data_IF_283977939251
#
_entry.id   IF_283977939251
#
_cell.length_a   1.000
_cell.length_b   1.000
_cell.length_c   1.000
_cell.angle_alpha   90.00
_cell.angle_beta   90.00
_cell.angle_gamma   90.00
#
_symmetry.space_group_name_H-M   'P 1'
#
loop_
_entity.id
_entity.type
_entity.pdbx_description
1 polymer ?
#
# COMPACT_ATOMS: atom_id res chain seq x y z
N UNK A 1 -7.40 28.98 6.17
CA UNK A 1 -5.92 28.54 5.49
C UNK A 1 -6.51 27.84 4.35
N UNK A 2 -5.62 28.81 3.02
CA UNK A 2 -5.64 28.38 1.83
C UNK A 2 -4.28 27.58 1.44
N UNK A 3 -4.67 26.50 0.38
CA UNK A 3 -3.26 25.81 -0.61
C UNK A 3 -2.86 27.46 -1.72
N UNK A 4 -1.52 27.01 -1.40
CA UNK A 4 -0.52 28.25 -1.89
C UNK A 4 0.22 27.66 -2.94
N UNK A 5 0.52 25.85 -3.18
CA UNK A 5 1.46 25.39 -3.73
C UNK A 5 1.42 23.89 -3.63
N UNK A 6 1.24 23.21 -4.42
CA UNK A 6 1.66 21.57 -4.55
C UNK A 6 2.64 21.24 -5.22
N UNK A 7 3.72 20.89 -4.45
CA UNK A 7 4.84 19.94 -5.02
C UNK A 7 4.72 18.52 -5.45
N UNK A 8 5.26 17.99 -6.47
CA UNK A 8 5.41 16.78 -6.62
C UNK A 8 7.03 16.67 -6.51
N UNK A 9 7.65 16.34 -5.85
CA UNK A 9 9.14 15.97 -5.71
C UNK A 9 9.59 14.43 -6.31
N UNK A 10 10.24 13.93 -7.64
CA UNK A 10 10.74 12.85 -7.63
C UNK A 10 11.83 12.20 -6.69
N UNK A 11 12.09 11.28 -5.80
CA UNK A 11 13.27 10.54 -5.19
C UNK A 11 13.66 9.37 -6.04
N UNK A 12 14.92 9.40 -6.46
CA UNK A 12 15.18 8.09 -6.99
C UNK A 12 16.26 7.60 -6.45
N UNK A 13 17.08 6.12 -6.29
CA UNK A 13 18.30 5.54 -5.33
C UNK A 13 19.09 5.80 -6.84
N UNK A 14 20.00 5.85 -6.91
CA UNK A 14 21.77 6.22 -8.25
C UNK A 14 21.85 4.80 -8.89
N UNK A 15 20.89 3.81 -8.13
CA UNK A 15 21.63 2.75 -8.89
C UNK A 15 20.21 2.12 -8.31
N UNK A 16 19.14 1.87 -9.64
CA UNK A 16 18.17 0.98 -9.49
C UNK A 16 18.23 -0.28 -10.47
N UNK A 17 17.89 -2.14 -9.73
CA UNK A 17 17.50 -2.87 -10.51
C UNK A 17 16.08 -2.99 -11.09
N UNK A 18 15.92 -2.32 -12.13
CA UNK A 18 14.54 -2.43 -13.13
C UNK A 18 13.98 -4.16 -13.31
N UNK A 19 14.95 -4.92 -13.14
CA UNK A 19 14.68 -6.09 -13.49
C UNK A 19 13.87 -6.94 -12.48
N UNK A 20 13.93 -5.89 -10.68
CA UNK A 20 12.78 -6.41 -9.97
C UNK A 20 11.36 -5.63 -10.24
N UNK A 21 10.57 -6.60 -9.45
CA UNK A 21 9.23 -5.30 -9.13
C UNK A 21 9.28 -4.93 -7.59
N UNK A 22 10.53 -3.97 -7.45
CA UNK A 22 10.74 -3.11 -6.09
C UNK A 22 10.51 -1.84 -6.21
N UNK A 23 9.49 -1.02 -5.91
CA UNK A 23 8.59 0.30 -5.69
C UNK A 23 9.46 0.78 -5.17
N UNK A 24 10.57 0.52 -3.86
CA UNK A 24 10.95 0.80 -2.71
C UNK A 24 12.26 1.91 -3.13
N UNK A 25 12.94 1.89 -5.01
CA UNK A 25 13.93 2.25 -5.27
C UNK A 25 13.64 3.60 -5.96
N UNK A 26 12.64 3.92 -5.96
CA UNK A 26 11.82 5.20 -6.25
C UNK A 26 10.61 5.92 -5.42
N UNK A 27 10.08 7.21 -5.35
CA UNK A 27 9.25 7.27 -4.64
C UNK A 27 8.77 9.17 -5.10
N UNK A 28 7.78 9.53 -5.18
CA UNK A 28 7.44 10.35 -5.60
C UNK A 28 6.68 11.30 -4.27
N UNK A 29 7.63 12.21 -3.54
CA UNK A 29 6.62 12.44 -2.72
C UNK A 29 6.25 14.22 -2.86
N UNK A 30 5.02 14.05 -1.94
CA UNK A 30 3.96 15.37 -2.60
C UNK A 30 4.10 16.35 -1.14
N UNK A 31 3.87 17.25 -1.60
CA UNK A 31 3.94 19.05 -0.45
C UNK A 31 3.00 19.90 -0.97
N UNK A 32 2.37 19.48 -0.21
CA UNK A 32 1.18 20.82 0.02
C UNK A 32 1.05 21.95 0.72
N UNK A 33 1.32 23.10 0.62
CA UNK A 33 2.05 24.05 1.10
C UNK A 33 0.47 25.25 1.48
N UNK A 34 0.28 25.86 2.68
CA UNK A 34 -0.64 26.69 3.05
C UNK A 34 -0.03 27.99 3.37
N UNK A 35 -0.85 29.02 3.44
CA UNK A 35 -0.55 30.34 3.84
C UNK A 35 -0.33 30.55 4.95
N UNK A 36 -0.43 29.43 6.24
CA UNK A 36 -0.28 29.69 7.61
C UNK A 36 0.84 28.93 8.11
N UNK A 37 1.19 28.26 6.74
CA UNK A 37 2.79 28.02 7.27
C UNK A 37 2.54 26.70 7.75
N UNK A 38 1.40 25.92 7.62
CA UNK A 38 1.32 24.81 7.52
C UNK A 38 1.64 23.98 6.61
N UNK A 39 2.54 22.68 6.13
CA UNK A 39 3.13 22.04 4.77
C UNK A 39 2.58 20.47 5.35
N UNK A 40 1.78 19.83 4.60
CA UNK A 40 1.18 18.39 4.33
C UNK A 40 2.20 18.16 3.82
N UNK A 41 2.48 16.48 3.77
CA UNK A 41 3.59 15.35 3.14
C UNK A 41 2.81 13.91 2.91
N UNK A 42 2.86 13.73 1.68
CA UNK A 42 2.21 12.53 1.06
C UNK A 42 3.05 12.07 0.13
N UNK A 43 2.65 10.57 -0.24
CA UNK A 43 3.56 10.04 -1.31
C UNK A 43 2.60 9.18 -2.47
N UNK A 44 2.90 9.17 -3.32
CA UNK A 44 2.84 8.38 -4.30
C UNK A 44 3.19 7.11 -4.99
N UNK A 45 3.13 5.43 -4.56
CA UNK A 45 3.60 4.51 -5.09
C UNK A 45 3.22 4.49 -6.29
N UNK A 46 3.90 4.86 -7.62
CA UNK A 46 3.52 4.35 -8.72
C UNK A 46 4.85 4.76 -9.86
N UNK A 47 4.34 5.24 -11.27
CA UNK A 47 5.61 5.28 -12.01
C UNK A 47 5.66 7.31 -11.40
N UNK A 48 7.08 7.53 -11.12
CA UNK A 48 6.97 8.88 -10.58
C UNK A 48 6.85 10.17 -11.53
N UNK A 49 7.44 10.01 -12.57
CA UNK A 49 7.26 11.26 -13.69
C UNK A 49 5.93 11.57 -14.18
N UNK A 50 5.20 9.94 -14.19
CA UNK A 50 3.73 10.55 -14.70
C UNK A 50 2.96 11.20 -13.84
N UNK A 51 2.86 10.56 -12.80
CA UNK A 51 2.45 11.12 -11.35
C UNK A 51 2.61 12.66 -11.57
N UNK A 52 4.07 13.16 -11.35
CA UNK A 52 4.20 14.16 -11.24
C UNK A 52 3.80 15.32 -12.61
N UNK A 53 3.54 14.58 -13.73
CA UNK A 53 3.03 15.03 -14.76
C UNK A 53 1.57 15.74 -14.98
N UNK A 54 0.60 14.92 -14.12
CA UNK A 54 -1.12 14.76 -13.80
C UNK A 54 -0.87 15.80 -12.58
N UNK A 55 0.16 15.74 -11.97
CA UNK A 55 -0.24 16.99 -10.75
C UNK A 55 0.02 18.40 -11.07
N UNK A 56 1.23 18.43 -12.04
CA UNK A 56 1.36 19.64 -12.16
C UNK A 56 1.06 20.38 -13.80
N UNK A 57 0.03 19.18 -14.37
CA UNK A 57 -0.49 19.53 -15.77
C UNK A 57 -1.42 21.12 -15.49
N UNK A 58 -0.84 21.85 -16.69
CA UNK A 58 -2.58 22.78 -17.08
C UNK A 58 -3.40 21.92 -16.83
N UNK A 59 -4.66 23.14 -16.79
CA UNK A 59 -5.97 22.95 -17.30
C UNK A 59 -6.15 22.87 -18.64
N UNK A 60 -6.64 21.70 -19.41
CA UNK A 60 -7.10 22.04 -20.65
C UNK A 60 -8.33 22.42 -20.74
N UNK A 61 -9.28 21.56 -19.96
CA UNK A 61 -10.81 21.98 -20.05
C UNK A 61 -11.50 21.57 -18.67
N UNK A 62 -12.90 21.90 -18.23
CA UNK A 62 -13.21 21.81 -16.42
C UNK A 62 -13.20 20.35 -16.32
N UNK A 63 -13.27 19.38 -17.21
CA UNK A 63 -12.93 17.93 -16.56
C UNK A 63 -11.73 17.23 -17.21
N UNK A 64 -10.76 17.84 -18.07
CA UNK A 64 -9.08 17.47 -17.65
C UNK A 64 -8.28 18.15 -17.24
N UNK A 65 -7.98 18.38 -15.96
CA UNK A 65 -7.17 19.53 -15.49
C UNK A 65 -5.74 19.05 -14.71
N UNK A 66 -4.69 19.36 -14.91
CA UNK A 66 -3.55 18.74 -13.82
C UNK A 66 -4.24 18.85 -12.11
N UNK A 67 -4.03 18.54 -11.07
CA UNK A 67 -4.62 18.35 -9.68
C UNK A 67 -3.82 20.17 -9.54
N UNK A 68 -2.82 20.44 -9.21
CA UNK A 68 -2.48 21.99 -8.99
C UNK A 68 -3.28 22.94 -9.16
N UNK A 69 -3.43 23.18 -10.16
CA UNK A 69 -4.61 24.14 -10.68
C UNK A 69 -6.08 23.91 -9.64
N UNK A 70 -6.41 22.70 -9.68
CA UNK A 70 -7.55 22.55 -8.95
C UNK A 70 -7.75 23.01 -7.51
N UNK A 71 -6.60 22.97 -6.87
CA UNK A 71 -6.43 23.21 -5.34
C UNK A 71 -5.88 24.44 -4.93
N UNK A 72 -4.99 25.38 -5.95
CA UNK A 72 -4.86 26.54 -5.71
C UNK A 72 -5.86 27.82 -5.38
N UNK A 73 -5.36 28.39 -3.67
CA UNK A 73 -6.69 28.90 -3.08
C UNK A 73 -8.02 28.51 -2.14
N UNK A 74 -7.88 26.93 -2.46
CA UNK A 74 -8.76 25.78 -1.42
C UNK A 74 -8.21 25.98 -0.33
N UNK A 75 -9.47 26.00 0.60
CA UNK A 75 -9.28 25.53 1.88
C UNK A 75 -8.87 23.84 1.77
N UNK A 76 -7.78 23.37 2.73
CA UNK A 76 -7.01 22.08 2.55
C UNK A 76 -7.70 21.61 3.89
N UNK A 77 -8.89 21.94 4.67
CA UNK A 77 -9.45 20.92 5.82
C UNK A 77 -10.70 20.50 5.12
N UNK A 78 -10.94 20.65 3.86
CA UNK A 78 -12.40 20.87 2.71
C UNK A 78 -11.79 19.12 2.34
N UNK A 79 -11.20 18.30 2.92
CA UNK A 79 -10.88 16.55 1.84
C UNK A 79 -11.44 16.06 1.52
N UNK A 80 -12.89 15.65 1.70
CA UNK A 80 -13.64 15.09 0.64
C UNK A 80 -14.31 16.16 -0.52
N UNK A 81 -14.44 17.40 -0.31
CA UNK A 81 -15.18 18.55 -1.06
C UNK A 81 -13.47 18.29 -2.61
N UNK A 82 -12.15 18.61 -1.29
CA UNK A 82 -11.36 18.66 -2.91
C UNK A 82 -10.79 17.00 -3.15
N UNK A 83 -11.43 16.05 -2.67
CA UNK A 83 -11.22 14.54 -3.35
C UNK A 83 -11.95 15.22 -4.72
N UNK A 84 -13.11 14.97 -4.15
CA UNK A 84 -14.28 15.42 -5.54
C UNK A 84 -14.20 15.89 -6.74
N UNK A 85 -13.45 16.86 -6.09
CA UNK A 85 -13.05 18.30 -7.16
C UNK A 85 -11.87 17.86 -8.05
N UNK A 86 -10.85 16.66 -7.34
CA UNK A 86 -9.71 16.44 -8.47
C UNK A 86 -9.91 15.20 -9.42
N UNK A 87 -10.94 14.39 -8.32
CA UNK A 87 -11.83 13.19 -8.99
C UNK A 87 -12.90 13.66 -10.47
N UNK A 88 -13.38 14.83 -10.50
CA UNK A 88 -14.57 15.06 -11.42
C UNK A 88 -13.14 16.19 -12.41
N UNK A 89 -12.49 16.83 -11.96
CA UNK A 89 -11.71 17.52 -12.90
C UNK A 89 -10.13 16.38 -13.62
N UNK A 90 -10.21 15.30 -12.99
CA UNK A 90 -9.25 14.27 -13.87
C UNK A 90 -10.28 13.14 -14.50
N UNK A 91 -11.82 13.74 -14.45
CA UNK A 91 -12.62 12.43 -15.19
C UNK A 91 -12.14 11.90 -16.29
N UNK A 92 -11.64 12.87 -17.18
CA UNK A 92 -12.19 12.45 -18.80
C UNK A 92 -10.62 11.64 -19.29
N UNK A 93 -9.28 11.80 -18.28
CA UNK A 93 -7.89 10.65 -18.76
C UNK A 93 -7.62 9.65 -17.43
N UNK A 94 -8.54 10.03 -16.14
CA UNK A 94 -7.85 9.32 -15.02
C UNK A 94 -8.51 8.81 -14.08
N UNK A 95 -10.13 8.23 -14.13
CA UNK A 95 -10.88 7.91 -13.69
C UNK A 95 -10.89 6.59 -12.85
N UNK A 96 -9.72 5.76 -13.01
CA UNK A 96 -9.10 4.96 -12.78
C UNK A 96 -7.25 4.75 -12.78
N UNK A 97 -6.20 3.87 -12.24
CA UNK A 97 -5.50 4.13 -12.24
C UNK A 97 -4.43 5.22 -12.04
N UNK A 98 -3.48 6.19 -12.68
CA UNK A 98 -2.53 6.86 -12.47
C UNK A 98 -2.95 8.63 -11.52
N UNK A 99 -4.19 8.92 -12.39
CA UNK A 99 -4.55 9.89 -12.04
C UNK A 99 -5.50 9.85 -10.73
N UNK A 100 -5.91 8.83 -10.00
CA UNK A 100 -6.36 8.24 -8.18
C UNK A 100 -4.54 8.29 -7.79
N UNK A 101 -4.30 7.55 -8.25
CA UNK A 101 -2.71 7.34 -7.72
C UNK A 101 -1.82 9.10 -7.33
N UNK A 102 -2.21 10.31 -8.38
CA UNK A 102 -2.06 11.36 -7.99
C UNK A 102 -2.92 11.63 -7.14
N UNK A 103 -4.17 11.79 -6.90
CA UNK A 103 -5.05 12.04 -5.77
C UNK A 103 -5.03 11.52 -4.75
N UNK A 104 -4.45 10.03 -4.59
CA UNK A 104 -3.88 9.90 -3.12
C UNK A 104 -2.92 10.11 -2.20
N UNK A 105 -1.99 10.88 -3.15
CA UNK A 105 -0.74 11.21 -2.86
C UNK A 105 -0.84 12.78 -1.88
N UNK A 106 -1.94 13.32 -2.36
CA UNK A 106 -2.54 14.63 -2.12
C UNK A 106 -3.38 14.76 -1.34
N UNK A 107 -4.51 13.82 -1.19
CA UNK A 107 -5.11 13.05 0.16
C UNK A 107 -4.36 12.95 1.29
N UNK A 108 -3.38 12.34 1.16
CA UNK A 108 -2.50 12.20 2.33
C UNK A 108 -1.85 13.11 3.16
N UNK A 109 -2.01 14.20 2.19
CA UNK A 109 -1.07 15.45 2.50
C UNK A 109 -2.27 16.27 3.29
N UNK A 110 -2.84 16.33 2.67
CA UNK A 110 -4.33 17.24 3.12
C UNK A 110 -4.70 16.64 4.78
N UNK A 111 -5.02 15.49 4.72
CA UNK A 111 -5.40 14.20 6.39
C UNK A 111 -3.83 15.04 6.80
N UNK A 112 -2.91 15.09 6.51
CA UNK A 112 -1.38 15.93 7.05
C UNK A 112 -1.53 17.14 7.92
N UNK A 113 -1.79 17.88 6.93
CA UNK A 113 -2.71 19.57 7.16
C UNK A 113 -3.92 19.18 8.39
N UNK A 114 -4.48 18.76 8.08
CA UNK A 114 -5.77 19.07 9.07
C UNK A 114 -5.35 18.26 10.23
N UNK A 115 -4.27 17.10 10.70
CA UNK A 115 -4.03 16.82 11.86
C UNK A 115 -3.05 17.59 12.41
N UNK A 116 -2.13 18.03 11.49
CA UNK A 116 -1.24 19.17 12.37
C UNK A 116 -2.27 20.64 12.55
N UNK A 117 -2.89 21.12 12.10
CA UNK A 117 -3.87 22.26 12.32
C UNK A 117 -4.81 21.75 13.60
N UNK A 118 -5.14 20.58 13.65
CA UNK A 118 -6.00 20.26 14.59
C UNK A 118 -5.15 19.58 16.20
N UNK A 119 -3.91 19.86 16.15
CA UNK A 119 -2.68 19.15 17.12
C UNK A 119 -3.51 17.49 17.35
N UNK A 120 -3.93 17.00 16.23
CA UNK A 120 -4.22 15.76 16.43
C UNK A 120 -3.99 14.73 15.48
N UNK A 121 -3.51 12.96 16.04
CA UNK A 121 -2.86 12.39 14.91
C UNK A 121 -4.71 12.01 13.84
N UNK A 122 -3.59 11.44 12.95
CA UNK A 122 -4.99 11.27 11.81
C UNK A 122 -5.97 10.06 11.97
N UNK A 123 -5.66 9.37 12.68
CA UNK A 123 -6.02 8.01 12.92
C UNK A 123 -7.57 8.60 14.20
N UNK A 124 -7.23 9.40 15.25
CA UNK A 124 -7.99 9.66 15.91
C UNK A 124 -9.08 11.01 15.27
N UNK A 125 -9.00 11.53 14.09
CA UNK A 125 -9.75 12.72 13.40
C UNK A 125 -10.68 11.37 12.47
N UNK A 126 -10.06 10.39 12.50
CA UNK A 126 -10.47 9.20 11.84
C UNK A 126 -11.84 8.24 12.54
N UNK A 127 -11.43 8.24 14.22
CA UNK A 127 -12.76 8.14 14.82
C UNK A 127 -11.46 6.50 15.23
N UNK A 128 -10.84 6.41 15.54
CA UNK A 128 -9.82 5.59 15.89
C UNK A 128 -8.48 5.96 16.93
N UNK A 129 -7.37 5.62 17.68
CA UNK A 129 -7.54 4.26 17.28
C UNK A 129 -8.67 2.87 18.13
N UNK A 130 -8.84 1.99 17.38
CA UNK A 130 -9.46 0.83 17.74
C UNK A 130 -8.82 -0.09 19.08
N UNK A 131 -7.36 -0.49 18.71
CA UNK A 131 -5.69 -0.68 19.56
C UNK A 131 -5.21 -0.12 19.79
N UNK A 132 -4.14 -0.32 20.37
CA UNK A 132 -2.93 0.57 20.69
C UNK A 132 -1.82 0.07 19.74
N UNK A 133 -1.52 -1.36 19.29
CA UNK A 133 -0.78 -1.63 18.24
C UNK A 133 -1.70 -2.70 17.28
N UNK A 134 -0.72 -3.30 16.43
CA UNK A 134 -1.12 -4.31 15.30
C UNK A 134 -0.13 -4.99 14.79
N UNK A 135 -0.50 -6.35 14.81
CA UNK A 135 0.83 -6.83 13.92
C UNK A 135 1.15 -6.86 12.95
N UNK A 136 2.53 -6.74 12.54
CA UNK A 136 3.15 -6.49 11.36
C UNK A 136 3.32 -7.81 10.73
N UNK A 137 3.46 -8.00 9.65
CA UNK A 137 4.06 -9.13 9.03
C UNK A 137 5.04 -8.68 7.98
N UNK A 138 6.49 -9.34 8.10
CA UNK A 138 7.60 -8.75 7.30
C UNK A 138 6.88 -8.57 6.08
N UNK A 139 7.33 -8.18 4.69
CA UNK A 139 6.73 -8.02 3.48
C UNK A 139 8.46 -8.15 2.82
N UNK A 140 8.35 -8.75 1.76
CA UNK A 140 9.94 -9.30 1.07
C UNK A 140 9.58 -10.04 0.03
N UNK A 141 10.82 -9.44 -1.24
CA UNK A 141 10.41 -9.74 -2.40
C UNK A 141 10.95 -11.81 -2.39
N UNK A 142 10.30 -12.79 -2.78
CA UNK A 142 10.51 -14.07 -3.35
C UNK A 142 12.21 -14.82 -3.38
N UNK A 143 13.28 -15.36 -2.64
CA UNK A 143 14.13 -15.53 -3.42
C UNK A 143 14.20 -16.45 -4.41
N UNK A 144 15.16 -16.91 -5.41
CA UNK A 144 15.33 -17.45 -6.04
C UNK A 144 15.28 -19.08 -5.81
N UNK A 145 15.62 -19.65 -4.97
CA UNK A 145 16.13 -20.81 -4.80
C UNK A 145 15.16 -21.48 -3.19
N UNK A 146 14.98 -22.24 -2.71
CA UNK A 146 14.38 -23.19 -1.29
C UNK A 146 15.80 -22.75 -0.36
N UNK A 147 16.81 -22.95 -0.31
CA UNK A 147 17.91 -22.42 0.40
C UNK A 147 18.09 -20.96 0.96
N UNK A 148 17.98 -20.13 -0.36
CA UNK A 148 17.95 -18.90 0.25
C UNK A 148 16.68 -18.54 0.94
N UNK A 149 15.91 -19.15 0.78
CA UNK A 149 14.69 -18.82 1.53
C UNK A 149 14.21 -19.35 2.62
N UNK A 150 15.00 -20.27 2.96
CA UNK A 150 15.28 -20.93 4.43
C UNK A 150 16.03 -19.92 5.31
N UNK A 151 17.28 -19.09 4.55
CA UNK A 151 18.18 -18.33 5.44
C UNK A 151 17.28 -16.87 5.45
N UNK A 152 16.52 -16.18 4.68
CA UNK A 152 15.80 -15.22 4.72
C UNK A 152 14.50 -15.29 5.89
N UNK A 153 13.99 -16.22 5.97
CA UNK A 153 12.55 -17.29 6.85
C UNK A 153 13.52 -17.41 8.35
N UNK A 154 14.34 -17.24 8.23
CA UNK A 154 15.28 -17.64 9.67
C UNK A 154 15.65 -16.57 9.84
N UNK A 155 16.10 -15.60 9.18
CA UNK A 155 16.48 -14.00 9.66
C UNK A 155 15.56 -13.10 10.26
N UNK A 156 14.43 -13.95 9.08
CA UNK A 156 13.21 -12.89 9.79
C UNK A 156 12.42 -12.94 11.19
N UNK A 157 12.91 -14.41 11.46
CA UNK A 157 12.28 -14.82 12.44
C UNK A 157 12.99 -14.63 13.81
N UNK A 158 14.52 -14.43 13.39
CA UNK A 158 15.19 -13.72 14.57
C UNK A 158 14.86 -11.86 15.13
N UNK A 159 14.84 -11.19 13.59
CA UNK A 159 14.16 -10.01 14.06
C UNK A 159 12.88 -10.15 15.02
N UNK A 160 12.01 -10.99 14.71
CA UNK A 160 11.03 -10.97 15.96
C UNK A 160 9.65 -10.47 15.12
N UNK A 161 10.10 -10.86 13.84
CA UNK A 161 8.21 -11.03 12.96
C UNK A 161 7.93 -12.55 13.30
N UNK A 162 6.67 -12.23 13.32
CA UNK A 162 5.66 -13.52 13.82
C UNK A 162 4.68 -13.82 12.77
N UNK A 163 5.11 -13.46 11.27
CA UNK A 163 4.75 -13.46 10.38
C UNK A 163 4.95 -13.08 9.01
N UNK A 164 5.08 -13.22 7.41
CA UNK A 164 5.83 -13.12 6.46
C UNK A 164 5.20 -13.54 5.39
N UNK A 165 5.48 -12.64 4.49
CA UNK A 165 4.95 -12.65 3.39
C UNK A 165 6.26 -12.62 2.11
N UNK A 166 5.94 -13.76 1.59
CA UNK A 166 7.06 -14.10 0.65
C UNK A 166 6.66 -13.59 -1.11
N UNK A 167 7.01 -12.16 -1.74
CA UNK A 167 5.90 -11.90 -2.81
C UNK A 167 6.90 -12.10 -4.05
N UNK A 168 6.19 -12.14 -5.30
CA UNK A 168 6.83 -12.11 -6.68
C UNK A 168 8.14 -12.81 -7.28
N UNK A 169 9.06 -12.57 -7.50
CA UNK A 169 10.22 -12.97 -7.96
C UNK A 169 10.02 -14.44 -8.96
N UNK A 170 10.64 -15.59 -8.13
CA UNK A 170 10.00 -16.57 -8.95
C UNK A 170 9.18 -17.65 -9.02
N UNK A 171 7.77 -17.28 -8.33
CA UNK A 171 6.54 -17.29 -8.54
C UNK A 171 6.38 -17.67 -9.89
N UNK A 172 5.64 -18.57 -9.99
CA UNK A 172 4.81 -18.86 -11.79
C UNK A 172 5.77 -19.25 -12.64
N UNK A 173 6.85 -19.50 -12.47
CA UNK A 173 8.07 -19.74 -13.46
C UNK A 173 8.00 -21.55 -13.74
N UNK A 174 8.04 -21.89 -12.49
CA UNK A 174 8.03 -23.71 -12.50
C UNK A 174 6.72 -23.85 -11.51
N UNK A 175 6.11 -24.80 -11.64
CA UNK A 175 4.90 -25.33 -10.94
C UNK A 175 5.65 -25.97 -9.63
N UNK A 176 6.89 -26.84 -9.84
CA UNK A 176 7.52 -27.79 -8.54
C UNK A 176 8.09 -26.79 -7.73
N UNK A 177 8.72 -26.23 -8.55
CA UNK A 177 9.84 -24.28 -8.18
C UNK A 177 8.76 -24.18 -6.59
N UNK A 178 7.51 -23.68 -7.04
CA UNK A 178 6.69 -22.88 -6.20
C UNK A 178 6.35 -23.82 -4.97
N UNK A 179 6.15 -25.06 -5.32
CA UNK A 179 6.22 -25.84 -4.23
C UNK A 179 6.92 -25.73 -3.20
N UNK A 180 8.50 -25.95 -3.78
CA UNK A 180 9.70 -26.52 -3.05
C UNK A 180 10.18 -24.85 -2.27
N UNK A 181 9.55 -23.87 -2.60
CA UNK A 181 10.10 -22.33 -2.09
C UNK A 181 9.36 -22.47 -0.87
N UNK A 182 7.53 -22.89 -0.83
CA UNK A 182 6.49 -22.88 0.23
C UNK A 182 7.17 -23.85 1.31
N UNK A 183 7.80 -25.21 0.73
CA UNK A 183 7.68 -26.27 1.67
C UNK A 183 9.18 -25.61 2.83
N UNK A 184 10.18 -24.94 1.83
CA UNK A 184 11.26 -24.30 2.33
C UNK A 184 11.02 -23.34 3.48
N UNK A 185 10.17 -22.65 2.52
CA UNK A 185 9.30 -21.65 4.05
C UNK A 185 8.87 -22.23 5.07
N UNK A 186 7.91 -22.86 4.61
CA UNK A 186 7.17 -23.73 6.17
C UNK A 186 8.43 -24.27 7.27
N UNK A 187 8.64 -24.85 6.33
CA UNK A 187 10.13 -25.67 7.31
C UNK A 187 10.71 -24.65 8.02
N UNK A 188 11.02 -23.87 7.75
CA UNK A 188 12.11 -22.81 8.44
C UNK A 188 11.16 -21.88 9.86
N UNK A 189 9.88 -21.63 9.48
CA UNK A 189 9.02 -20.78 9.83
C UNK A 189 8.41 -21.44 10.63
N UNK A 190 8.41 -23.12 10.91
CA UNK A 190 7.60 -23.97 11.65
C UNK A 190 5.99 -23.60 11.89
N UNK A 191 5.41 -24.32 12.93
CA UNK A 191 4.47 -23.96 13.15
C UNK A 191 3.52 -22.60 13.18
N UNK A 192 4.49 -21.69 14.14
CA UNK A 192 4.07 -20.61 14.54
C UNK A 192 3.82 -18.98 13.98
N UNK A 193 4.38 -19.42 12.79
CA UNK A 193 4.55 -17.75 12.09
C UNK A 193 3.75 -18.06 11.32
N UNK A 194 2.95 -17.24 10.79
CA UNK A 194 2.04 -17.29 9.52
C UNK A 194 2.80 -16.90 8.27
N UNK A 195 2.55 -17.60 7.12
CA UNK A 195 3.13 -17.35 6.17
C UNK A 195 2.01 -16.80 4.77
N UNK A 196 2.09 -15.89 4.32
CA UNK A 196 1.67 -15.18 3.11
C UNK A 196 2.56 -15.44 1.96
N UNK A 197 1.92 -16.22 0.80
CA UNK A 197 2.28 -16.20 -0.56
C UNK A 197 1.71 -15.03 -1.98
N UNK A 198 2.38 -14.01 -1.87
CA UNK A 198 2.17 -13.13 -3.12
C UNK A 198 2.57 -13.59 -4.74
N UNK A 199 2.02 -14.09 -5.52
CA UNK A 199 2.08 -14.51 -6.78
C UNK A 199 2.49 -13.61 -7.70
N UNK A 200 2.97 -12.47 -7.68
CA UNK A 200 2.30 -11.39 -8.75
C UNK A 200 2.28 -11.58 -9.89
N UNK A 201 0.85 -11.46 -10.11
CA UNK A 201 0.03 -12.24 -11.71
C UNK A 201 0.59 -13.02 -11.87
N UNK A 202 1.58 -13.72 -11.55
CA UNK A 202 2.36 -15.41 -11.96
C UNK A 202 1.46 -16.27 -12.50
N UNK A 203 0.21 -16.89 -12.48
CA UNK A 203 -0.27 -17.92 -12.84
C UNK A 203 -1.34 -17.72 -14.15
N UNK A 204 -1.00 -18.12 -15.06
CA UNK A 204 -1.92 -17.75 -16.29
C UNK A 204 -3.10 -18.11 -16.20
N UNK A 205 -3.82 -18.60 -15.19
CA UNK A 205 -5.39 -18.86 -15.22
C UNK A 205 -5.96 -19.95 -13.97
N UNK A 206 -7.09 -19.66 -13.82
CA UNK A 206 -7.80 -19.91 -13.02
C UNK A 206 -7.81 -21.61 -12.53
N UNK A 207 -7.52 -22.18 -13.79
CA UNK A 207 -7.86 -23.73 -13.37
C UNK A 207 -5.85 -24.47 -13.16
N UNK A 208 -5.25 -23.25 -13.21
CA UNK A 208 -3.08 -23.52 -13.15
C UNK A 208 -3.75 -23.23 -11.61
N UNK A 209 -4.16 -21.74 -11.14
CA UNK A 209 -4.02 -21.65 -10.05
C UNK A 209 -4.72 -22.51 -8.73
N UNK A 210 -5.63 -22.58 -9.11
CA UNK A 210 -6.49 -24.16 -8.19
C UNK A 210 -5.55 -24.96 -8.43
N UNK A 211 -4.80 -25.65 -9.76
CA UNK A 211 -3.95 -27.11 -8.77
C UNK A 211 -2.94 -26.54 -8.08
N UNK A 212 -2.26 -25.26 -8.01
CA UNK A 212 -1.19 -24.56 -7.58
C UNK A 212 -1.65 -24.37 -5.90
N UNK A 213 -2.69 -23.60 -5.52
CA UNK A 213 -3.16 -23.45 -4.33
C UNK A 213 -3.71 -24.80 -3.12
N UNK A 214 -4.12 -25.71 -4.25
CA UNK A 214 -4.02 -26.81 -3.23
C UNK A 214 -2.76 -28.18 -3.61
N UNK A 215 -1.50 -27.86 -3.96
CA UNK A 215 -0.42 -28.35 -3.58
C UNK A 215 0.00 -27.60 -2.45
N UNK A 216 -0.14 -26.34 -2.33
CA UNK A 216 0.34 -25.24 -1.29
C UNK A 216 -0.04 -25.08 -0.16
N UNK A 217 -1.78 -26.00 -0.14
CA UNK A 217 -2.43 -25.97 0.70
C UNK A 217 -1.85 -26.85 1.76
N UNK A 218 -0.87 -27.83 1.54
CA UNK A 218 0.06 -28.93 2.63
C UNK A 218 0.87 -27.69 3.59
N UNK A 219 1.68 -26.58 3.09
CA UNK A 219 2.09 -25.77 3.32
C UNK A 219 1.63 -24.54 4.32
N UNK A 220 0.18 -24.66 4.90
CA UNK A 220 -0.98 -23.31 5.41
C UNK A 220 -0.49 -22.29 5.48
N UNK A 221 -0.23 -21.52 3.98
CA UNK A 221 -0.50 -20.10 3.86
C UNK A 221 -1.57 -19.45 4.58
N UNK A 222 -1.32 -18.56 4.56
CA UNK A 222 -2.51 -17.50 5.39
C UNK A 222 -3.35 -17.11 4.55
N UNK A 223 -3.09 -17.08 3.39
CA UNK A 223 -3.46 -16.33 2.13
C UNK A 223 -2.76 -16.66 0.74
N UNK A 224 -2.90 -16.27 -0.06
CA UNK A 224 -2.59 -16.32 -1.29
C UNK A 224 -2.95 -15.35 -2.38
N UNK A 225 -2.22 -14.52 -2.67
CA UNK A 225 -2.05 -12.94 -2.61
C UNK A 225 -1.61 -12.78 -4.52
N UNK A 226 -2.32 -12.44 -5.18
CA UNK A 226 -2.30 -12.29 -6.68
C UNK A 226 -2.39 -12.76 -7.77
N UNK A 227 -2.85 -13.56 -7.44
CA UNK A 227 -2.35 -15.08 -8.32
C UNK A 227 -2.58 -15.24 -10.01
N UNK A 228 -3.83 -13.86 -10.05
CA UNK A 228 -4.23 -14.01 -11.41
C UNK A 228 -3.88 -12.45 -11.94
N UNK A 229 -4.07 -12.26 -13.35
CA UNK A 229 -4.09 -10.83 -13.62
C UNK A 229 -5.35 -10.40 -13.14
N UNK A 230 -5.09 -9.10 -13.01
CA UNK A 230 -6.25 -8.20 -11.69
C UNK A 230 -7.90 -8.14 -12.45
N UNK A 231 -7.83 -7.91 -14.31
CA UNK A 231 -9.23 -7.78 -14.90
C UNK A 231 -9.36 -9.45 -15.02
N UNK A 232 -9.01 -10.60 -14.46
CA UNK A 232 -9.14 -11.82 -14.42
C UNK A 232 -10.90 -12.15 -13.60
N UNK A 233 -11.53 -11.18 -12.94
CA UNK A 233 -12.89 -11.32 -12.23
C UNK A 233 -13.27 -12.60 -12.41
N UNK A 234 -13.56 -13.20 -12.82
CA UNK A 234 -14.31 -14.39 -13.13
C UNK A 234 -13.25 -15.63 -12.94
N UNK A 235 -12.36 -15.84 -13.45
CA UNK A 235 -11.02 -16.37 -12.54
C UNK A 235 -10.65 -16.27 -11.02
N UNK A 236 -10.70 -14.89 -10.82
CA UNK A 236 -10.53 -15.22 -8.95
C UNK A 236 -12.00 -15.46 -8.71
N UNK A 237 -12.91 -15.52 -8.72
CA UNK A 237 -14.25 -16.20 -8.25
C UNK A 237 -14.34 -17.30 -8.35
N UNK A 238 -13.68 -18.04 -9.33
CA UNK A 238 -13.95 -19.41 -9.75
C UNK A 238 -12.51 -20.04 -8.81
N UNK A 239 -11.41 -19.74 -8.55
CA UNK A 239 -10.59 -19.93 -7.35
C UNK A 239 -11.06 -19.92 -6.05
N UNK A 240 -11.52 -18.52 -5.76
CA UNK A 240 -12.03 -18.54 -4.55
C UNK A 240 -13.45 -19.90 -4.41
N UNK A 241 -13.93 -19.88 -5.16
CA UNK A 241 -15.15 -21.16 -4.99
C UNK A 241 -14.34 -22.87 -4.99
N UNK A 242 -13.07 -22.71 -5.30
CA UNK A 242 -12.71 -23.71 -5.44
C UNK A 242 -11.45 -24.44 -4.55
N UNK A 243 -11.16 -23.33 -3.84
CA UNK A 243 -9.78 -23.43 -2.43
C UNK A 243 -10.20 -23.31 -1.15
N UNK A 244 -9.63 -23.50 -0.42
CA UNK A 244 -9.77 -23.17 1.06
C UNK A 244 -9.11 -22.31 1.75
N UNK A 245 -8.03 -22.22 1.30
CA UNK A 245 -7.23 -21.14 1.45
C UNK A 245 -7.75 -19.48 0.85
N UNK A 246 -8.05 -18.60 2.08
CA UNK A 246 -7.74 -17.20 1.62
C UNK A 246 -7.04 -16.70 0.58
N UNK A 247 -7.85 -15.89 -0.66
CA UNK A 247 -7.21 -15.38 -1.66
C UNK A 247 -7.42 -13.70 -1.09
N UNK A 248 -6.21 -12.89 -1.65
CA UNK A 248 -5.93 -11.90 -1.06
C UNK A 248 -5.98 -11.07 -2.38
N UNK A 249 -6.37 -9.86 -2.42
CA UNK A 249 -5.98 -8.91 -3.58
C UNK A 249 -6.11 -7.55 -3.83
N UNK A 250 -5.65 -6.50 -4.76
CA UNK A 250 -6.07 -5.28 -4.66
C UNK A 250 -5.00 -4.09 -4.54
N UNK A 251 -4.04 -4.58 -4.54
CA UNK A 251 -3.21 -3.61 -4.28
C UNK A 251 -2.60 -2.83 -5.76
N UNK A 252 -3.57 -3.61 -6.97
CA UNK A 252 -3.58 -3.34 -8.25
C UNK A 252 -4.82 -2.07 -8.36
N UNK A 253 -5.50 -2.38 -7.53
CA UNK A 253 -7.03 -1.61 -7.53
C UNK A 253 -7.44 -0.50 -7.28
N UNK A 254 -8.27 0.00 -7.68
CA UNK A 254 -8.61 1.82 -7.36
C UNK A 254 -9.81 2.34 -7.43
N UNK A 255 -10.25 3.15 -6.15
CA UNK A 255 -11.18 3.75 -5.55
C UNK A 255 -12.74 2.16 -5.49
N UNK A 256 -13.43 2.91 -4.47
CA UNK A 256 -14.88 1.74 -3.60
C UNK A 256 -14.98 0.98 -5.15
N UNK A 257 -15.26 1.70 -6.38
CA UNK A 257 -16.06 1.51 -7.28
C UNK A 257 -15.17 -0.16 -7.95
N UNK A 258 -13.81 -0.04 -8.21
CA UNK A 258 -13.06 -1.08 -8.35
C UNK A 258 -12.98 -2.41 -7.19
N UNK A 259 -12.90 -1.77 -5.43
CA UNK A 259 -13.22 -2.99 -4.84
C UNK A 259 -14.43 -3.40 -4.46
N UNK A 260 -15.17 -2.60 -4.66
CA UNK A 260 -17.09 -3.31 -4.83
C UNK A 260 -16.59 -4.47 -5.59
N UNK A 261 -16.30 -4.53 -6.97
CA UNK A 261 -16.05 -5.46 -8.46
C UNK A 261 -14.75 -6.61 -7.57
N UNK A 262 -13.83 -6.53 -7.09
CA UNK A 262 -13.34 -7.30 -6.16
C UNK A 262 -13.77 -8.00 -5.32
N UNK A 263 -14.80 -7.32 -4.44
CA UNK A 263 -15.48 -7.93 -3.37
C UNK A 263 -16.91 -8.50 -3.66
N UNK A 264 -17.55 -8.28 -4.78
CA UNK A 264 -19.17 -8.61 -4.69
C UNK A 264 -18.77 -9.47 -6.05
N UNK A 265 -17.73 -9.59 -7.27
CA UNK A 265 -17.52 -10.27 -8.15
C UNK A 265 -16.60 -11.22 -8.11
N UNK A 266 -15.20 -10.92 -7.95
CA UNK A 266 -14.23 -11.73 -7.85
C UNK A 266 -13.77 -12.37 -6.24
N UNK A 267 -15.21 -11.75 -5.51
CA UNK A 267 -15.41 -12.79 -3.94
C UNK A 267 -13.70 -12.99 -3.42
N UNK A 268 -12.80 -12.13 -3.46
CA UNK A 268 -11.95 -12.39 -2.51
C UNK A 268 -12.00 -12.11 -1.00
N UNK A 269 -11.66 -12.83 -0.36
CA UNK A 269 -11.78 -12.78 1.06
C UNK A 269 -10.67 -11.98 2.08
N UNK A 270 -9.80 -11.25 1.49
CA UNK A 270 -8.89 -10.35 2.21
C UNK A 270 -8.63 -9.51 1.11
N UNK A 271 -8.85 -8.07 0.96
CA UNK A 271 -8.93 -6.97 0.26
C UNK A 271 -7.59 -6.11 0.58
N UNK A 272 -6.55 -6.03 -0.31
CA UNK A 272 -5.46 -5.17 -0.17
C UNK A 272 -5.11 -3.90 -0.70
N UNK A 273 -5.64 -2.61 -0.39
CA UNK A 273 -5.73 -1.34 -0.55
C UNK A 273 -4.77 -0.45 -0.29
N UNK A 274 -4.10 0.01 -1.48
CA UNK A 274 -2.58 1.04 -1.31
C UNK A 274 -2.93 2.29 -1.21
N UNK A 275 -3.07 2.46 0.52
CA UNK A 275 -3.37 4.28 0.53
C UNK A 275 -3.04 5.55 -0.42
N UNK A 276 -1.85 4.97 -1.02
CA UNK A 276 -0.71 5.98 -2.48
C UNK A 276 -1.71 5.34 -3.61
N UNK A 277 -2.56 4.74 -3.92
CA UNK A 277 -2.94 4.15 -5.02
C UNK A 277 -4.59 4.69 -4.99
N UNK A 278 -5.27 3.86 -4.13
CA UNK A 278 -6.50 3.34 -3.98
C UNK A 278 -7.58 4.76 -4.14
N UNK A 279 -6.98 6.10 -4.29
CA UNK A 279 -7.68 7.50 -3.62
C UNK A 279 -7.34 8.06 -2.07
N UNK A 280 -6.47 7.78 -1.53
CA UNK A 280 -6.07 8.06 -0.31
C UNK A 280 -6.56 7.79 0.74
N UNK A 281 -6.11 8.43 2.13
CA UNK A 281 -6.98 8.39 3.17
C UNK A 281 -8.38 8.11 3.24
N UNK A 282 -8.99 8.60 2.48
CA UNK A 282 -10.30 9.40 2.53
C UNK A 282 -11.25 8.13 1.50
N UNK A 283 -10.50 7.46 0.49
CA UNK A 283 -11.31 6.51 -0.30
C UNK A 283 -10.86 5.32 0.45
N UNK A 284 -9.75 5.20 0.64
CA UNK A 284 -9.38 3.64 1.39
C UNK A 284 -10.29 3.26 2.84
N UNK A 285 -10.54 4.63 3.56
CA UNK A 285 -11.77 4.50 4.66
C UNK A 285 -12.63 4.01 4.52
N UNK A 286 -13.21 4.56 3.06
CA UNK A 286 -14.54 4.11 2.60
C UNK A 286 -14.77 2.49 2.35
N UNK A 287 -13.42 2.46 1.65
CA UNK A 287 -13.54 0.75 1.34
C UNK A 287 -13.37 -0.32 2.27
N UNK A 288 -12.47 0.52 2.98
CA UNK A 288 -12.46 -0.83 4.32
C UNK A 288 -13.95 -0.93 5.29
N UNK A 289 -14.70 0.07 5.19
CA UNK A 289 -15.91 -0.12 6.14
C UNK A 289 -16.50 -1.04 5.37
N UNK A 290 -16.77 -0.49 3.79
CA UNK A 290 -17.41 -1.46 2.54
C UNK A 290 -17.10 -3.02 2.91
N UNK A 291 -16.04 -3.36 3.20
CA UNK A 291 -15.61 -4.75 3.10
C UNK A 291 -15.57 -5.11 4.93
N UNK A 292 -15.99 -3.91 5.68
CA UNK A 292 -16.55 -4.26 7.57
C UNK A 292 -17.72 -4.90 7.09
N UNK A 293 -19.06 -4.44 6.22
CA UNK A 293 -20.37 -4.66 5.75
C UNK A 293 -20.05 -6.39 5.39
N UNK A 294 -19.29 -6.35 4.25
CA UNK A 294 -19.53 -7.64 4.03
C UNK A 294 -18.84 -9.38 4.48
N UNK A 295 -18.44 -8.51 5.68
CA UNK A 295 -17.27 -9.56 6.31
C UNK A 295 -15.68 -9.98 5.55
N UNK A 296 -15.66 -9.06 4.66
CA UNK A 296 -14.07 -9.37 4.27
C UNK A 296 -13.07 -8.66 4.72
N UNK A 297 -11.92 -9.23 4.77
CA UNK A 297 -11.04 -8.50 5.50
C UNK A 297 -10.27 -7.62 4.83
N UNK A 298 -9.49 -6.02 5.61
CA UNK A 298 -9.30 -5.34 5.00
C UNK A 298 -7.41 -5.27 5.42
N UNK A 299 -6.60 -5.68 4.99
CA UNK A 299 -5.25 -5.17 5.38
C UNK A 299 -4.65 -4.73 3.83
N UNK A 300 -4.13 -3.65 4.27
CA UNK A 300 -3.05 -2.85 2.80
C UNK A 300 -2.25 -2.62 2.57
N UNK A 301 -2.03 -2.95 1.56
CA UNK A 301 -0.62 -2.62 0.57
C UNK A 301 0.43 -1.46 1.58
N UNK A 302 1.89 -1.85 1.38
CA UNK A 302 2.24 -0.57 1.97
C UNK A 302 3.75 -1.28 1.60
N UNK A 303 4.29 -0.77 0.55
CA UNK A 303 5.74 -1.00 -0.27
C UNK A 303 6.10 0.00 -0.45
N UNK A 304 7.04 1.02 0.03
CA UNK A 304 7.67 1.54 0.04
C UNK A 304 8.28 2.98 1.07
N UNK A 305 7.85 3.94 1.29
CA UNK A 305 9.10 4.52 2.47
C UNK A 305 7.89 4.67 3.94
N UNK A 306 8.50 5.22 4.57
CA UNK A 306 7.59 5.50 6.11
C UNK A 306 6.59 6.24 5.66
N UNK A 307 6.72 6.89 5.07
CA UNK A 307 4.94 7.28 4.52
C UNK A 307 4.07 6.75 4.42
N UNK A 308 3.76 5.62 3.53
CA UNK A 308 2.96 5.00 3.15
C UNK A 308 2.74 4.33 4.55
N UNK A 309 3.60 3.73 5.38
CA UNK A 309 3.87 3.35 6.65
C UNK A 309 3.07 3.73 7.46
N UNK A 310 3.15 5.32 7.80
CA UNK A 310 2.25 6.20 8.62
C UNK A 310 1.09 6.05 8.18
N UNK A 311 0.60 6.32 7.55
CA UNK A 311 -0.47 6.89 6.38
C UNK A 311 -1.31 5.60 6.41
N UNK A 312 -0.76 3.98 6.28
CA UNK A 312 -1.13 2.34 6.16
C UNK A 312 -1.90 2.74 8.00
N UNK A 313 -1.14 2.79 8.81
CA UNK A 313 -1.12 2.66 10.49
C UNK A 313 -2.19 3.56 10.58
N UNK A 314 -2.36 4.80 10.58
CA UNK A 314 -3.68 5.61 10.54
C UNK A 314 -4.79 5.14 10.55
N UNK A 315 -4.78 4.95 8.97
CA UNK A 315 -6.49 4.04 8.49
C UNK A 315 -6.70 2.90 9.35
N UNK A 316 -5.39 1.62 9.36
CA UNK A 316 -5.40 0.35 9.95
C UNK A 316 -6.28 0.77 11.68
N UNK A 317 -5.30 2.11 12.20
CA UNK A 317 -5.87 2.22 13.53
C UNK A 317 -7.62 2.29 13.84
N UNK A 318 -7.83 3.19 12.75
CA UNK A 318 -9.54 3.63 12.37
C UNK A 318 -10.60 2.58 11.86
N UNK A 319 -9.96 1.11 11.83
CA UNK A 319 -10.57 0.36 11.08
C UNK A 319 -10.99 -0.54 11.64
N UNK A 320 -12.23 -1.24 12.48
CA UNK A 320 -12.48 -2.14 13.38
C UNK A 320 -11.88 -3.34 12.34
N UNK A 321 -11.32 -4.38 13.48
CA UNK A 321 -11.27 -5.98 12.81
C UNK A 321 -10.13 -6.22 12.11
N UNK A 322 -8.94 -4.60 11.34
CA UNK A 322 -7.58 -4.80 11.12
C UNK A 322 -7.11 -5.94 11.99
N UNK A 323 -6.77 -6.93 11.17
CA UNK A 323 -5.49 -8.07 11.80
C UNK A 323 -4.18 -7.75 11.57
N UNK A 324 -3.13 -7.30 10.40
CA UNK A 324 -1.98 -7.36 9.81
C UNK A 324 -1.89 -5.66 9.15
N UNK A 325 -0.49 -5.30 9.72
CA UNK A 325 0.00 -4.14 8.57
C UNK A 325 0.79 -4.42 7.96
N UNK A 326 1.06 -4.35 6.77
CA UNK A 326 2.18 -4.54 5.91
C UNK A 326 3.78 -3.68 6.21
N UNK A 327 4.77 -4.54 6.58
CA UNK A 327 5.74 -4.01 7.10
C UNK A 327 6.65 -4.52 5.77
N UNK A 328 7.18 -3.37 4.93
CA UNK A 328 8.14 -3.78 3.55
C UNK A 328 9.48 -3.65 4.52
N UNK A 329 10.00 -4.81 4.61
CA UNK A 329 12.04 -4.91 5.39
C UNK A 329 12.95 -4.39 4.16
N UNK A 330 12.31 -4.07 2.70
CA UNK A 330 13.37 -3.42 1.90
C UNK A 330 14.55 -2.39 2.04
N UNK A 331 15.62 -2.85 2.14
CA UNK A 331 17.01 -2.03 2.99
C UNK A 331 17.55 -0.69 2.10
N UNK A 332 16.48 -0.13 1.41
CA UNK A 332 16.64 1.36 0.19
C UNK A 332 16.55 2.09 1.00
N UNK A 333 17.93 2.99 1.19
CA UNK A 333 17.83 4.64 1.66
C UNK A 333 16.19 5.37 1.66
N UNK A 334 15.66 5.06 0.71
CA UNK A 334 14.22 6.01 0.63
C UNK A 334 13.14 5.16 1.73
N UNK A 335 13.28 4.27 1.69
CA UNK A 335 11.99 2.98 2.74
C UNK A 335 12.65 3.22 4.14
N UNK A 336 14.12 3.03 4.40
CA UNK A 336 14.95 3.20 5.40
C UNK A 336 15.22 4.47 6.13
N UNK A 337 15.39 5.94 5.43
CA UNK A 337 15.87 6.97 5.96
C UNK A 337 15.06 7.94 5.53
N UNK A 338 14.09 7.90 4.91
CA UNK A 338 12.93 9.45 4.01
C UNK A 338 12.42 9.94 5.32
N UNK A 339 11.88 9.24 6.09
CA UNK A 339 11.49 9.92 7.42
C UNK A 339 12.31 9.60 8.72
N UNK A 340 12.14 10.66 9.17
CA UNK A 340 13.17 10.55 10.59
C UNK A 340 12.46 9.61 11.58
N UNK A 341 11.26 9.49 12.16
CA UNK A 341 10.28 8.61 12.74
C UNK A 341 10.47 6.75 12.04
N UNK A 342 10.92 5.78 13.07
CA UNK A 342 10.41 4.48 12.65
C UNK A 342 9.51 3.98 13.51
N UNK A 343 9.33 2.95 12.88
CA UNK A 343 7.96 1.92 13.12
C UNK A 343 8.44 0.59 13.51
N UNK A 344 9.22 0.56 15.00
CA UNK A 344 9.96 -0.80 15.77
C UNK A 344 8.81 -1.71 15.80
N UNK A 345 8.97 -2.86 15.71
CA UNK A 345 8.34 -4.21 15.85
C UNK A 345 8.84 -4.27 17.73
N UNK A 346 7.82 -4.30 18.45
CA UNK A 346 7.61 -5.15 19.45
C UNK A 346 8.05 -6.48 20.16
N UNK A 347 8.30 -7.00 21.30
CA UNK A 347 8.45 -8.60 20.97
C UNK A 347 7.75 -9.67 20.55
N UNK A 348 6.40 -9.05 20.54
CA UNK A 348 5.30 -10.12 20.13
C UNK A 348 4.90 -9.60 18.70
N UNK A 349 6.24 -8.93 17.92
CA UNK A 349 5.89 -8.77 16.47
C UNK A 349 4.52 -7.69 15.71
N UNK A 350 4.46 -6.66 17.12
CA UNK A 350 3.32 -5.55 16.49
C UNK A 350 4.36 -4.59 16.36
N UNK A 351 3.23 -3.19 15.70
CA UNK A 351 3.78 -2.13 15.93
C UNK A 351 2.83 -1.00 16.17
N UNK A 352 3.06 0.01 16.90
CA UNK A 352 2.35 0.84 17.91
C UNK A 352 1.93 1.83 16.66
N UNK A 353 1.04 2.11 17.05
CA UNK A 353 0.13 3.59 15.75
C UNK A 353 0.90 4.79 16.38
N UNK A 354 1.17 5.72 14.75
CA UNK A 354 1.67 7.38 15.35
C UNK A 354 0.49 8.11 16.47
N UNK A 355 1.08 8.70 17.18
CA UNK A 355 0.52 9.54 18.13
C UNK A 355 0.27 10.85 18.31
N UNK A 356 1.69 11.18 17.58
CA UNK A 356 1.61 12.89 16.93
C UNK A 356 1.07 13.67 16.27
N UNK A 357 0.99 14.42 16.08
CA UNK A 357 -0.63 15.43 15.25
C UNK A 357 -0.31 14.81 13.71
N UNK A 358 -1.10 14.76 12.98
CA UNK A 358 -0.42 15.00 11.77
C UNK A 358 -0.62 13.28 11.06
N UNK A 359 0.05 12.72 10.21
CA UNK A 359 0.91 11.55 10.26
C UNK A 359 2.25 11.13 10.68
N UNK A 360 2.51 11.96 12.11
CA UNK A 360 3.26 12.03 12.78
C UNK A 360 4.56 11.61 12.82
N UNK A 361 4.90 12.11 11.65
CA UNK A 361 6.64 11.44 10.96
C UNK A 361 6.84 13.43 10.52
N UNK A 362 7.88 13.11 10.70
CA UNK A 362 9.22 14.38 9.77
C UNK A 362 9.95 13.72 8.74
N UNK A 363 10.10 14.73 7.72
CA UNK A 363 10.85 14.03 6.24
C UNK A 363 12.21 14.68 7.03
N UNK A 364 13.45 13.82 6.48
CA UNK A 364 14.46 14.07 6.44
C UNK A 364 14.73 14.53 4.99
N UNK A 365 14.92 15.87 4.78
CA UNK A 365 15.25 17.36 4.30
C UNK A 365 16.69 16.80 3.32
N UNK A 366 17.83 16.53 4.25
CA UNK A 366 19.08 15.62 3.62
C UNK A 366 19.29 14.57 2.89
N UNK A 367 17.82 13.59 3.31
CA UNK A 367 17.66 12.26 2.17
C UNK A 367 16.69 13.11 0.67
N UNK A 368 15.84 13.99 1.12
CA UNK A 368 15.54 14.56 -0.38
C UNK A 368 15.94 14.98 -1.26
N UNK A 369 17.07 16.45 -0.48
CA UNK A 369 18.28 16.83 -1.41
C UNK A 369 19.49 15.62 -1.93
N UNK A 370 19.40 14.49 -1.28
CA UNK A 370 20.04 13.57 -1.87
C UNK A 370 20.20 12.82 -2.86
N UNK A 371 18.72 12.72 -2.86
CA UNK A 371 17.72 11.67 -4.12
C UNK A 371 16.81 12.20 -5.06
N UNK A 372 16.31 13.87 -5.05
CA UNK A 372 16.21 14.56 -5.81
C UNK A 372 16.44 14.62 -7.03
N UNK A 373 15.78 14.03 -7.97
CA UNK A 373 15.93 14.52 -9.27
C UNK A 373 15.26 15.44 -9.78
N UNK A 374 16.13 16.38 -10.70
CA UNK A 374 15.96 17.25 -11.27
C UNK A 374 14.99 17.45 -12.26
#
# INVERSE_FOLDING_TARGET
MKIIDVEAIILRQPRMDVSQADGSQDALLIRVHTDEGITGIGEVDSLPPVIKAIVEAPASHAIASGLKPLLLGEDPLEIDRLWEKMFRGSIYYGRRGAAIHAISGIDIALWDIKGKALGQPVSRLLGGPHAPTIRAYASTLMPETPEETRQLVARIGEQGFTAIKLGWGPWGRDPDLDVALACAARETAGEKMELMFDIGLGWPNADHAIRQVRRLEAYRPYWIEEPLWPDDVDGYAKLADAVETPIAAGEQDATRWGFQELMDRARVDVIQPDVTRAGGISETLRIGQMAAMRGVTTVTHSWSTGIIKAASLHLLAALPGSTFFEYCIQETALNQALTVERFPIDANGHVAFPTAPGLGIEIDEAVVERYRVS
#
